data_IF_824093717754
#
_entry.id   IF_824093717754
#
_cell.length_a   1.000
_cell.length_b   1.000
_cell.length_c   1.000
_cell.angle_alpha   90.00
_cell.angle_beta   90.00
_cell.angle_gamma   90.00
#
_symmetry.space_group_name_H-M   'P 1'
#
loop_
_entity.id
_entity.type
_entity.pdbx_description
1 polymer ?
#
# COMPACT_ATOMS: atom_id res chain seq x y z
N UNK A 1 -17.83 -71.60 8.91
CA UNK A 1 -18.74 -70.33 8.38
C UNK A 1 -17.84 -68.86 9.14
N UNK A 2 -17.96 -68.12 7.98
CA UNK A 2 -18.39 -66.69 9.48
C UNK A 2 -17.46 -66.34 9.67
N UNK A 3 -16.51 -65.44 9.19
CA UNK A 3 -15.26 -64.58 10.11
C UNK A 3 -14.60 -63.54 8.93
N UNK A 4 -14.78 -63.26 8.06
CA UNK A 4 -14.64 -61.89 7.17
C UNK A 4 -15.74 -61.21 7.14
N UNK A 5 -15.60 -60.04 7.67
CA UNK A 5 -16.83 -59.18 7.28
C UNK A 5 -17.25 -58.20 8.31
N UNK A 6 -16.24 -57.84 9.21
CA UNK A 6 -16.34 -56.50 10.24
C UNK A 6 -15.51 -55.58 10.06
N UNK A 7 -14.58 -55.85 9.47
CA UNK A 7 -12.80 -55.14 9.31
C UNK A 7 -13.35 -54.37 8.21
N UNK A 8 -13.20 -54.68 7.07
CA UNK A 8 -13.71 -53.96 5.79
C UNK A 8 -15.01 -53.51 6.06
N UNK A 9 -16.49 -53.25 6.89
CA UNK A 9 -17.11 -52.56 6.84
C UNK A 9 -16.93 -51.49 7.65
N UNK A 10 -16.09 -51.35 8.99
CA UNK A 10 -15.12 -50.61 9.77
C UNK A 10 -14.83 -49.62 8.63
N UNK A 11 -13.82 -49.86 8.49
CA UNK A 11 -12.68 -48.98 7.46
C UNK A 11 -13.55 -47.96 6.05
N UNK A 12 -15.25 -49.11 5.83
CA UNK A 12 -15.47 -48.33 4.34
C UNK A 12 -16.45 -47.02 5.34
N UNK A 13 -16.62 -47.56 6.25
CA UNK A 13 -17.85 -46.65 7.01
C UNK A 13 -17.00 -45.57 7.38
N UNK A 14 -15.97 -45.85 8.24
CA UNK A 14 -14.85 -43.90 8.41
C UNK A 14 -14.67 -43.49 7.11
N UNK A 15 -14.09 -44.04 6.03
CA UNK A 15 -14.02 -43.67 4.38
C UNK A 15 -15.28 -43.20 4.24
N UNK A 16 -16.45 -43.32 4.52
CA UNK A 16 -17.48 -42.55 3.78
C UNK A 16 -18.34 -41.33 5.06
N UNK A 17 -17.97 -41.37 6.20
CA UNK A 17 -18.17 -40.42 6.75
C UNK A 17 -17.10 -39.29 6.70
N UNK A 18 -16.09 -39.69 6.61
CA UNK A 18 -14.97 -38.77 5.81
C UNK A 18 -15.24 -37.59 4.66
N UNK A 19 -15.88 -39.01 3.53
CA UNK A 19 -16.14 -38.51 2.26
C UNK A 19 -17.06 -37.25 2.04
N UNK A 20 -18.26 -37.89 3.13
CA UNK A 20 -19.36 -36.52 3.67
C UNK A 20 -18.93 -35.48 4.14
N UNK A 21 -18.05 -35.82 5.18
CA UNK A 21 -17.39 -34.43 5.97
C UNK A 21 -17.03 -33.47 4.93
N UNK A 22 -16.43 -34.31 4.22
CA UNK A 22 -15.08 -33.53 2.85
C UNK A 22 -16.18 -32.93 1.27
N UNK A 23 -17.45 -33.24 1.48
CA UNK A 23 -18.17 -32.81 0.55
C UNK A 23 -18.80 -31.44 1.30
N UNK A 24 -19.49 -31.83 2.58
CA UNK A 24 -19.92 -30.79 3.66
C UNK A 24 -19.09 -29.71 3.67
N UNK A 25 -17.71 -29.93 3.50
CA UNK A 25 -16.66 -28.73 3.65
C UNK A 25 -16.46 -27.68 2.24
N UNK A 26 -16.43 -28.68 0.97
CA UNK A 26 -16.33 -28.12 0.14
C UNK A 26 -17.78 -27.47 -0.39
N UNK A 27 -18.81 -27.62 -0.09
CA UNK A 27 -19.99 -26.90 -0.20
C UNK A 27 -20.20 -25.95 0.63
N UNK A 28 -19.65 -25.53 2.10
CA UNK A 28 -19.78 -24.68 2.74
C UNK A 28 -18.42 -23.57 1.98
N UNK A 29 -17.43 -23.82 1.81
CA UNK A 29 -16.10 -23.23 1.01
C UNK A 29 -16.86 -22.41 -0.47
N UNK A 30 -17.66 -23.33 -1.55
CA UNK A 30 -18.36 -22.85 -2.05
C UNK A 30 -19.24 -21.64 -1.81
N UNK A 31 -20.23 -21.89 -1.00
CA UNK A 31 -20.95 -21.02 -0.56
C UNK A 31 -20.34 -19.53 -0.17
N UNK A 32 -19.51 -19.80 0.45
CA UNK A 32 -18.35 -18.76 0.88
C UNK A 32 -18.11 -17.90 -0.40
N UNK A 33 -17.36 -18.48 -0.87
CA UNK A 33 -16.94 -18.06 -2.00
C UNK A 33 -18.14 -17.37 -2.98
N UNK A 34 -19.33 -18.10 -3.17
CA UNK A 34 -20.52 -17.27 -3.79
C UNK A 34 -20.78 -16.20 -3.35
N UNK A 35 -20.53 -16.13 -1.93
CA UNK A 35 -21.13 -14.73 -1.42
C UNK A 35 -20.20 -13.92 -1.09
N UNK A 36 -18.54 -13.77 -0.88
CA UNK A 36 -17.54 -13.51 -1.18
C UNK A 36 -17.93 -12.17 -2.73
N UNK A 37 -18.01 -13.25 -3.84
CA UNK A 37 -17.85 -12.92 -5.18
C UNK A 37 -19.46 -12.07 -5.36
N UNK A 38 -20.47 -12.43 -5.06
CA UNK A 38 -21.73 -11.68 -4.70
C UNK A 38 -21.75 -10.35 -4.11
N UNK A 39 -20.83 -10.34 -3.05
CA UNK A 39 -20.34 -9.02 -2.02
C UNK A 39 -19.30 -8.04 -3.09
N UNK A 40 -18.46 -8.61 -3.81
CA UNK A 40 -17.52 -7.74 -4.45
C UNK A 40 -17.85 -6.98 -5.52
N UNK A 41 -18.97 -8.20 -6.54
CA UNK A 41 -19.69 -7.65 -7.72
C UNK A 41 -20.32 -6.32 -6.85
N UNK A 42 -20.96 -6.72 -6.26
CA UNK A 42 -22.22 -5.26 -5.62
C UNK A 42 -21.12 -3.99 -4.96
N UNK A 43 -20.05 -4.00 -4.64
CA UNK A 43 -19.37 -3.08 -4.23
C UNK A 43 -18.50 -2.25 -5.50
N UNK A 44 -18.48 -3.40 -6.63
CA UNK A 44 -18.01 -2.97 -7.93
C UNK A 44 -19.21 -2.01 -8.63
N UNK A 45 -20.31 -2.85 -8.59
CA UNK A 45 -21.29 -1.66 -9.01
C UNK A 45 -21.27 -0.83 -8.34
N UNK A 46 -21.70 -0.53 -7.14
CA UNK A 46 -21.65 0.59 -6.20
C UNK A 46 -20.77 1.67 -6.42
N UNK A 47 -19.58 1.52 -6.67
CA UNK A 47 -18.70 2.50 -7.26
C UNK A 47 -18.52 2.25 -8.99
N UNK A 48 -18.88 1.72 -9.09
CA UNK A 48 -19.29 2.60 -11.10
C UNK A 48 -20.60 2.86 -11.18
N UNK A 49 -21.63 3.26 -10.15
CA UNK A 49 -23.07 3.73 -10.29
C UNK A 49 -22.49 5.19 -9.64
N UNK A 50 -21.09 5.43 -8.43
CA UNK A 50 -20.76 6.28 -7.61
C UNK A 50 -19.95 7.18 -8.74
N UNK A 51 -19.03 6.52 -9.37
CA UNK A 51 -18.35 7.20 -10.57
C UNK A 51 -19.17 7.89 -11.68
N UNK A 52 -20.00 7.41 -12.39
CA UNK A 52 -20.75 7.59 -13.17
C UNK A 52 -21.65 8.70 -12.71
N UNK A 53 -22.18 9.04 -11.24
CA UNK A 53 -23.04 10.05 -11.01
C UNK A 53 -22.26 11.56 -11.11
N UNK A 54 -20.62 11.28 -10.78
CA UNK A 54 -19.68 11.74 -10.35
C UNK A 54 -19.70 12.48 -12.01
N UNK A 55 -19.49 11.86 -12.68
CA UNK A 55 -18.55 11.85 -14.02
C UNK A 55 -20.17 12.42 -14.84
N UNK A 56 -21.34 12.01 -14.72
CA UNK A 56 -22.45 12.99 -15.17
C UNK A 56 -22.54 13.99 -14.56
N UNK A 57 -22.68 14.34 -13.46
CA UNK A 57 -22.55 15.32 -12.34
C UNK A 57 -21.86 16.56 -13.17
N UNK A 58 -20.44 16.29 -13.48
CA UNK A 58 -19.57 17.64 -14.31
C UNK A 58 -19.99 17.70 -15.43
N UNK A 59 -20.34 16.45 -16.68
CA UNK A 59 -20.89 16.86 -17.59
C UNK A 59 -21.75 17.61 -17.71
N UNK A 60 -23.15 17.24 -17.16
CA UNK A 60 -24.24 18.36 -16.80
C UNK A 60 -24.14 19.85 -16.41
N UNK A 61 -22.99 19.42 -15.59
CA UNK A 61 -22.55 21.51 -14.87
C UNK A 61 -21.79 21.86 -15.96
N UNK A 62 -20.95 21.61 -17.01
CA UNK A 62 -20.32 22.19 -17.58
C UNK A 62 -21.44 22.44 -18.84
N UNK A 63 -22.57 21.67 -19.17
CA UNK A 63 -23.05 21.92 -20.23
C UNK A 63 -24.02 23.07 -19.86
N UNK A 64 -24.59 23.23 -18.33
CA UNK A 64 -25.11 24.32 -17.80
C UNK A 64 -24.38 25.36 -18.06
N UNK A 65 -23.20 25.73 -17.63
CA UNK A 65 -22.17 26.68 -17.97
C UNK A 65 -22.06 26.75 -18.67
N UNK A 66 -21.64 26.07 -20.08
CA UNK A 66 -22.05 26.41 -21.87
C UNK A 66 -22.94 27.27 -22.19
N UNK A 67 -24.20 27.07 -21.55
CA UNK A 67 -25.61 27.31 -22.11
C UNK A 67 -25.71 28.61 -21.14
N UNK A 68 -25.35 29.21 -20.50
CA UNK A 68 -25.34 30.15 -19.47
C UNK A 68 -26.16 30.13 -18.43
N UNK A 69 -26.82 28.56 -18.25
CA UNK A 69 -28.25 29.09 -17.23
C UNK A 69 -27.34 28.71 -15.67
N UNK A 70 -26.01 27.94 -15.63
CA UNK A 70 -24.90 28.25 -14.23
C UNK A 70 -23.93 29.45 -14.36
N UNK A 71 -23.47 29.90 -13.25
CA UNK A 71 -22.26 30.24 -13.56
C UNK A 71 -21.11 29.08 -13.01
N UNK A 72 -20.08 29.65 -13.74
CA UNK A 72 -18.58 28.35 -12.82
C UNK A 72 -18.78 28.17 -11.37
N UNK A 73 -19.24 29.79 -10.97
CA UNK A 73 -18.95 29.87 -9.55
C UNK A 73 -20.23 29.20 -8.91
N UNK A 74 -21.42 29.03 -9.15
CA UNK A 74 -22.48 28.18 -8.48
C UNK A 74 -22.40 26.89 -8.60
N UNK A 75 -21.34 25.85 -9.04
CA UNK A 75 -21.28 24.82 -8.88
C UNK A 75 -20.99 23.72 -7.54
N UNK A 76 -21.25 24.63 -6.25
CA UNK A 76 -21.03 24.10 -4.71
C UNK A 76 -22.46 23.77 -4.85
N UNK A 77 -23.35 25.42 -4.83
CA UNK A 77 -24.59 25.60 -4.31
C UNK A 77 -25.47 23.72 -5.84
N UNK A 78 -24.68 23.85 -6.99
CA UNK A 78 -25.21 22.99 -7.52
C UNK A 78 -25.16 21.74 -7.35
N UNK A 79 -23.92 21.07 -7.08
CA UNK A 79 -23.20 19.96 -6.56
C UNK A 79 -24.30 19.56 -5.35
N UNK A 80 -24.46 20.16 -4.20
CA UNK A 80 -25.47 20.15 -3.04
C UNK A 80 -26.52 19.78 -3.58
N UNK A 81 -27.23 20.61 -4.33
CA UNK A 81 -28.95 20.28 -4.74
C UNK A 81 -29.01 18.83 -6.06
N UNK A 82 -27.98 18.79 -6.36
CA UNK A 82 -28.05 17.89 -7.50
C UNK A 82 -27.20 16.43 -7.47
N UNK A 83 -26.46 16.71 -7.26
CA UNK A 83 -25.05 15.45 -6.46
C UNK A 83 -25.24 14.63 -5.25
N UNK A 84 -25.01 15.50 -4.21
CA UNK A 84 -25.36 15.06 -2.98
C UNK A 84 -27.15 14.30 -2.43
N UNK A 85 -27.63 14.39 -3.51
CA UNK A 85 -28.71 13.36 -3.18
C UNK A 85 -28.54 12.30 -3.88
N UNK A 86 -27.78 12.54 -4.98
CA UNK A 86 -28.14 11.22 -5.94
C UNK A 86 -27.08 10.23 -5.33
N UNK A 87 -25.73 10.99 -5.02
CA UNK A 87 -24.97 9.83 -4.28
C UNK A 87 -25.77 8.97 -2.47
N UNK A 88 -25.92 9.95 -1.99
CA UNK A 88 -26.67 9.45 -1.16
C UNK A 88 -27.60 8.47 -1.08
N UNK A 89 -28.68 8.29 -2.25
CA UNK A 89 -29.74 7.61 -2.88
C UNK A 89 -29.10 6.31 -3.34
N UNK A 90 -28.04 6.54 -3.94
CA UNK A 90 -27.08 5.53 -3.85
C UNK A 90 -26.47 4.66 -3.00
N UNK A 91 -26.12 5.30 -1.97
CA UNK A 91 -25.64 4.70 -0.82
C UNK A 91 -26.76 3.76 -0.45
N UNK A 92 -27.62 3.95 -0.28
CA UNK A 92 -28.99 3.57 0.64
C UNK A 92 -29.45 2.74 -0.03
N UNK A 93 -29.58 3.06 -1.78
CA UNK A 93 -29.97 1.25 -2.54
C UNK A 93 -29.11 -0.04 -2.45
N UNK A 94 -28.25 0.73 -2.19
CA UNK A 94 -26.89 -0.56 -1.79
C UNK A 94 -26.82 -1.04 -0.28
N UNK A 95 -27.85 -0.58 0.51
CA UNK A 95 -27.88 -0.73 2.07
C UNK A 95 -26.44 -0.54 2.98
N UNK A 96 -26.32 0.91 2.22
CA UNK A 96 -25.08 1.14 2.87
C UNK A 96 -25.40 2.43 3.58
N UNK A 97 -26.01 2.59 4.66
CA UNK A 97 -26.39 4.01 5.14
C UNK A 97 -25.50 4.30 5.96
N UNK A 98 -24.52 3.64 6.33
CA UNK A 98 -23.54 4.27 7.35
C UNK A 98 -22.43 5.73 6.12
N UNK A 99 -22.55 4.99 4.83
CA UNK A 99 -21.80 6.20 3.73
C UNK A 99 -22.92 6.97 3.45
N UNK A 100 -24.21 6.81 3.08
CA UNK A 100 -24.79 7.68 2.93
C UNK A 100 -25.24 8.81 3.87
N UNK A 101 -25.16 8.06 5.19
CA UNK A 101 -25.05 9.50 6.13
C UNK A 101 -23.59 10.20 6.60
N UNK A 102 -22.66 9.63 6.24
CA UNK A 102 -21.26 10.08 5.47
C UNK A 102 -21.27 11.63 4.74
N UNK A 103 -21.68 10.73 3.71
CA UNK A 103 -21.80 11.73 2.67
C UNK A 103 -22.63 13.17 2.62
N UNK A 104 -23.62 12.87 3.69
CA UNK A 104 -24.60 13.97 4.11
C UNK A 104 -23.57 14.70 4.59
N UNK A 105 -23.30 14.29 5.89
CA UNK A 105 -22.48 14.95 6.68
C UNK A 105 -21.16 15.50 6.54
N UNK A 106 -20.70 14.94 5.82
CA UNK A 106 -19.28 15.47 4.77
C UNK A 106 -19.38 16.44 4.43
N UNK A 107 -21.07 16.61 3.37
CA UNK A 107 -21.62 17.77 2.51
C UNK A 107 -22.02 18.73 3.70
N UNK A 108 -22.32 18.52 4.65
CA UNK A 108 -22.57 19.52 5.65
C UNK A 108 -21.70 20.25 6.62
N UNK A 109 -20.52 19.51 6.39
CA UNK A 109 -18.93 20.14 7.07
C UNK A 109 -18.60 21.56 7.14
N UNK A 110 -18.52 22.12 8.09
CA UNK A 110 -17.68 23.53 8.01
C UNK A 110 -15.99 23.55 7.14
N UNK A 111 -15.77 22.58 6.85
CA UNK A 111 -14.49 22.22 6.09
C UNK A 111 -14.87 22.09 4.48
N UNK A 112 -16.19 21.36 4.51
CA UNK A 112 -16.72 21.09 3.02
C UNK A 112 -17.09 22.10 2.59
N UNK A 113 -17.79 22.93 3.10
CA UNK A 113 -18.79 24.04 2.59
C UNK A 113 -17.28 25.32 2.73
N UNK A 114 -16.19 25.47 3.29
CA UNK A 114 -15.27 26.53 3.58
C UNK A 114 -14.31 26.24 2.56
N UNK A 115 -13.96 24.50 1.83
CA UNK A 115 -13.21 24.39 0.79
C UNK A 115 -13.93 24.56 -0.40
N UNK A 116 -15.02 24.40 -0.66
CA UNK A 116 -15.55 24.70 -1.69
C UNK A 116 -15.92 26.20 -2.35
N UNK A 117 -16.26 27.09 -0.91
CA UNK A 117 -15.96 28.36 -1.01
C UNK A 117 -15.14 28.94 -1.45
N UNK A 118 -14.23 28.51 -1.25
CA UNK A 118 -12.32 28.89 -1.74
C UNK A 118 -12.18 28.66 -2.37
N UNK A 119 -13.09 27.70 -3.47
CA UNK A 119 -12.71 26.72 -4.70
C UNK A 119 -13.33 27.53 -5.60
N UNK A 120 -14.68 28.23 -5.34
CA UNK A 120 -15.17 29.01 -6.32
C UNK A 120 -14.66 30.46 -6.35
N UNK A 121 -14.11 31.03 -5.12
CA UNK A 121 -13.57 32.15 -5.27
C UNK A 121 -12.11 32.11 -5.87
N UNK A 122 -11.26 30.70 -5.67
CA UNK A 122 -9.70 30.30 -6.55
C UNK A 122 -10.53 30.56 -7.97
N UNK A 123 -11.42 29.63 -8.57
CA UNK A 123 -11.73 30.12 -9.83
C UNK A 123 -12.66 31.36 -10.68
N UNK A 124 -12.91 31.90 -10.02
CA UNK A 124 -13.58 33.67 -10.32
C UNK A 124 -12.28 34.31 -10.30
N UNK A 125 -11.53 34.10 -9.12
CA UNK A 125 -9.96 35.04 -9.24
C UNK A 125 -9.21 34.53 -10.17
N UNK A 126 -9.36 33.41 -10.80
CA UNK A 126 -8.00 33.05 -11.73
C UNK A 126 -9.17 33.40 -13.12
N UNK A 127 -9.94 33.14 -13.36
CA UNK A 127 -11.11 33.76 -14.53
C UNK A 127 -10.93 35.32 -14.57
N UNK A 128 -11.09 36.00 -13.57
CA UNK A 128 -11.14 37.36 -13.61
C UNK A 128 -8.97 38.43 -13.61
N UNK A 129 -8.31 37.32 -13.60
CA UNK A 129 -6.87 37.44 -14.01
C UNK A 129 -6.19 37.67 -12.99
N UNK A 130 -7.26 37.48 -11.43
CA UNK A 130 -6.44 37.40 -10.12
C UNK A 130 -5.80 36.34 -9.76
N UNK A 131 -4.75 35.92 -10.54
CA UNK A 131 -3.86 34.39 -10.25
C UNK A 131 -3.25 34.49 -8.90
N UNK A 132 -2.91 35.55 -8.05
CA UNK A 132 -2.17 35.78 -6.85
C UNK A 132 -3.60 34.96 -5.88
N UNK A 133 -4.50 35.85 -6.01
CA UNK A 133 -5.98 35.07 -5.22
C UNK A 133 -6.06 34.09 -5.09
N UNK A 134 -6.29 34.14 -6.39
CA UNK A 134 -6.85 31.91 -7.05
C UNK A 134 -5.91 31.61 -6.50
N UNK A 135 -4.28 31.65 -6.77
CA UNK A 135 -3.74 30.45 -5.91
C UNK A 135 -3.78 30.28 -4.48
N UNK A 136 -3.90 31.78 -3.67
CA UNK A 136 -3.86 31.58 -1.99
C UNK A 136 -4.88 30.94 -1.54
N UNK A 137 -6.27 31.16 -2.49
CA UNK A 137 -7.35 30.02 -1.93
C UNK A 137 -7.47 29.19 -2.58
N UNK A 138 -6.64 28.23 -3.48
CA UNK A 138 -5.92 26.98 -3.21
C UNK A 138 -5.13 26.48 -2.58
N UNK A 139 -4.15 26.95 -1.66
CA UNK A 139 -3.73 27.10 -0.33
C UNK A 139 -4.45 26.95 0.16
N UNK A 140 -5.79 27.61 0.98
CA UNK A 140 -5.92 27.75 2.23
C UNK A 140 -7.44 26.45 1.82
N UNK A 141 -7.48 26.06 0.79
CA UNK A 141 -8.17 23.97 0.29
C UNK A 141 -7.39 23.52 0.85
N UNK A 142 -5.87 23.57 0.35
CA UNK A 142 -4.75 22.56 0.65
C UNK A 142 -4.75 22.63 1.71
N UNK A 143 -4.70 23.22 3.14
CA UNK A 143 -4.67 23.33 4.71
C UNK A 143 -5.96 22.97 4.94
N UNK A 144 -7.45 23.19 4.51
CA UNK A 144 -8.31 22.37 5.25
C UNK A 144 -8.40 20.78 5.47
N UNK A 145 -7.81 20.42 6.75
CA UNK A 145 -8.09 19.16 7.15
C UNK A 145 -9.61 18.67 7.03
N UNK A 146 -9.51 17.62 6.00
CA UNK A 146 -11.15 16.91 6.06
C UNK A 146 -12.00 17.24 4.36
N UNK A 147 -11.52 18.19 4.10
CA UNK A 147 -11.76 18.37 2.51
C UNK A 147 -10.93 17.84 1.51
N UNK A 148 -9.54 17.70 1.11
CA UNK A 148 -8.47 17.44 0.71
C UNK A 148 -7.43 16.47 1.79
N UNK A 149 -7.72 15.30 1.51
CA UNK A 149 -6.90 14.04 2.10
C UNK A 149 -5.49 13.50 1.00
N UNK A 150 -4.87 14.26 0.03
CA UNK A 150 -4.08 13.92 -0.84
C UNK A 150 -2.78 13.46 -0.35
N UNK A 151 -2.50 14.21 0.97
CA UNK A 151 -1.32 13.95 1.83
C UNK A 151 -0.31 15.46 1.41
N UNK A 152 -0.21 16.16 0.56
CA UNK A 152 0.24 16.79 0.35
C UNK A 152 -0.05 18.51 0.86
N UNK A 153 0.98 19.07 1.48
CA UNK A 153 1.21 20.17 1.97
C UNK A 153 2.04 21.36 1.34
N UNK A 154 0.81 22.34 1.19
CA UNK A 154 1.49 23.70 0.14
C UNK A 154 2.34 24.24 1.05
N UNK A 155 3.47 24.74 0.93
CA UNK A 155 4.23 25.59 1.65
C UNK A 155 4.73 26.69 1.33
N UNK A 156 4.37 27.11 -0.05
CA UNK A 156 4.26 28.41 -0.47
C UNK A 156 4.14 28.33 -1.75
N UNK A 157 4.15 29.93 -1.87
CA UNK A 157 4.03 30.71 -3.66
C UNK A 157 5.10 31.47 -4.00
N UNK A 158 5.38 32.01 -5.24
CA UNK A 158 6.28 32.24 -5.76
C UNK A 158 6.06 32.72 -7.01
N UNK A 159 6.01 34.32 -7.49
CA UNK A 159 5.04 34.70 -9.07
C UNK A 159 6.65 34.33 -9.64
N UNK A 160 6.30 33.70 -11.00
CA UNK A 160 7.50 33.27 -11.83
C UNK A 160 7.10 34.93 -13.18
N UNK A 161 7.99 35.27 -12.93
CA UNK A 161 8.53 36.91 -13.82
C UNK A 161 9.26 35.99 -14.84
N UNK A 162 8.85 36.76 -16.43
CA UNK A 162 9.26 36.60 -17.55
C UNK A 162 10.33 38.00 -17.41
N UNK A 163 10.88 37.56 -18.76
CA UNK A 163 11.98 38.62 -19.03
C UNK A 163 11.73 40.31 -18.68
N UNK A 164 10.56 40.43 -19.26
CA UNK A 164 9.91 41.45 -19.59
C UNK A 164 9.31 42.02 -18.25
N UNK A 165 9.56 41.49 -17.29
CA UNK A 165 9.05 41.40 -15.88
C UNK A 165 7.40 41.04 -15.69
N UNK A 166 6.64 40.84 -16.86
CA UNK A 166 5.33 40.12 -17.08
C UNK A 166 5.26 39.38 -16.32
N UNK A 167 3.97 38.87 -15.32
CA UNK A 167 3.77 37.32 -14.58
C UNK A 167 3.42 35.90 -15.42
N UNK A 168 4.25 35.11 -15.67
CA UNK A 168 4.07 34.22 -16.56
C UNK A 168 3.20 32.92 -16.24
N UNK A 169 3.18 32.82 -14.37
CA UNK A 169 2.51 31.52 -13.78
C UNK A 169 3.07 31.94 -12.42
N UNK A 170 3.08 30.77 -11.20
CA UNK A 170 3.43 30.55 -10.25
C UNK A 170 4.51 29.37 -10.17
N UNK A 171 4.99 29.44 -8.88
CA UNK A 171 6.02 28.31 -8.43
C UNK A 171 5.25 28.06 -7.03
N UNK A 172 5.01 26.89 -7.27
CA UNK A 172 4.27 26.20 -5.61
C UNK A 172 5.50 25.27 -5.00
N UNK A 173 5.44 25.70 -4.05
CA UNK A 173 6.34 24.60 -3.24
C UNK A 173 5.22 23.89 -2.24
N UNK A 174 5.28 22.58 -2.24
CA UNK A 174 4.80 21.51 -1.87
C UNK A 174 5.45 20.54 -1.06
N UNK A 175 4.77 19.98 0.13
CA UNK A 175 5.23 18.85 0.42
C UNK A 175 4.50 17.39 0.55
N UNK A 176 5.43 17.00 -0.24
CA UNK A 176 4.62 15.02 -0.35
C UNK A 176 4.19 14.55 0.73
N UNK A 177 3.56 13.59 0.77
CA UNK A 177 2.97 12.40 1.80
C UNK A 177 4.46 12.21 2.80
N UNK A 178 5.29 11.47 1.64
CA UNK A 178 6.64 11.15 2.25
C UNK A 178 7.33 12.27 2.70
N UNK A 179 7.07 13.16 3.00
CA UNK A 179 7.95 14.61 3.21
C UNK A 179 9.14 15.52 3.00
N UNK A 180 9.03 15.15 1.32
CA UNK A 180 9.91 15.57 0.86
C UNK A 180 8.96 17.04 0.26
N UNK A 181 10.15 18.06 0.07
CA UNK A 181 9.51 19.19 -0.67
C UNK A 181 10.17 19.31 -2.33
N UNK A 182 8.82 19.41 -2.74
CA UNK A 182 8.73 19.41 -4.38
C UNK A 182 8.62 20.84 -4.74
N UNK A 183 8.70 21.06 -5.89
CA UNK A 183 8.55 22.58 -6.94
C UNK A 183 7.79 22.48 -7.85
N UNK A 184 6.36 22.72 -8.47
CA UNK A 184 5.65 23.09 -9.22
C UNK A 184 5.40 24.22 -9.83
N UNK A 185 5.96 24.46 -10.87
CA UNK A 185 6.00 25.77 -11.94
C UNK A 185 4.61 25.30 -12.76
N UNK A 186 3.65 26.14 -12.80
CA UNK A 186 2.38 26.39 -12.83
C UNK A 186 2.21 27.98 -13.65
N UNK A 187 1.66 27.41 -14.88
CA UNK A 187 1.58 28.99 -16.05
C UNK A 187 0.06 29.74 -15.89
N UNK A 188 0.02 30.92 -15.72
CA UNK A 188 -1.14 31.40 -15.53
C UNK A 188 -2.17 30.86 -16.21
N UNK A 189 -1.80 30.29 -17.42
CA UNK A 189 -3.27 29.71 -18.16
C UNK A 189 -3.64 28.22 -18.15
N UNK A 190 -2.60 27.71 -17.01
CA UNK A 190 -2.76 26.51 -16.33
C UNK A 190 -3.19 26.31 -15.02
N UNK A 191 -3.19 27.49 -14.39
CA UNK A 191 -4.21 27.76 -13.49
C UNK A 191 -5.57 27.31 -12.78
N UNK A 192 -7.16 27.69 -13.92
CA UNK A 192 -8.10 26.92 -13.90
C UNK A 192 -7.81 25.30 -13.49
N UNK A 193 -6.83 24.41 -14.50
CA UNK A 193 -6.75 23.39 -14.48
C UNK A 193 -6.05 22.84 -12.72
N UNK A 194 -4.99 23.36 -12.50
CA UNK A 194 -4.68 23.02 -11.28
C UNK A 194 -5.40 23.14 -9.68
N UNK A 195 -6.93 24.25 -9.99
CA UNK A 195 -7.74 24.70 -9.04
C UNK A 195 -8.79 23.53 -9.20
N UNK A 196 -8.82 23.02 -10.02
CA UNK A 196 -10.20 22.02 -10.22
C UNK A 196 -8.96 20.51 -9.91
N UNK A 197 -8.27 20.17 -9.73
CA UNK A 197 -7.36 19.55 -9.38
C UNK A 197 -7.65 19.38 -7.85
N UNK A 198 -7.18 20.32 -7.33
CA UNK A 198 -6.98 21.00 -5.96
C UNK A 198 -8.37 21.20 -5.15
N UNK A 199 -9.46 21.64 -5.59
CA UNK A 199 -10.37 22.55 -5.32
C UNK A 199 -11.42 21.71 -5.17
N UNK A 200 -11.91 20.97 -6.43
CA UNK A 200 -13.04 20.02 -6.54
C UNK A 200 -13.53 19.31 -5.58
N UNK A 201 -15.18 19.54 -5.19
CA UNK A 201 -15.69 19.18 -4.11
C UNK A 201 -15.95 17.20 -4.44
N UNK A 202 -16.04 16.73 -5.51
CA UNK A 202 -15.94 15.50 -6.05
C UNK A 202 -14.18 14.82 -5.52
N UNK A 203 -13.52 15.69 -6.62
CA UNK A 203 -11.84 14.94 -5.59
C UNK A 203 -11.95 14.88 -4.26
N UNK A 204 -12.24 16.54 -3.76
CA UNK A 204 -12.54 16.16 -2.07
C UNK A 204 -13.04 14.93 -1.79
N UNK A 205 -13.93 14.64 -1.77
CA UNK A 205 -14.83 13.58 -1.47
C UNK A 205 -14.38 12.31 -1.82
N UNK A 206 -13.81 11.99 -3.31
CA UNK A 206 -13.15 10.48 -3.42
C UNK A 206 -12.07 10.52 -2.92
N UNK A 207 -11.34 11.93 -2.19
CA UNK A 207 -10.05 11.34 -1.74
C UNK A 207 -10.33 11.23 -0.02
N UNK A 208 -11.40 11.83 0.18
CA UNK A 208 -12.41 11.09 1.73
C UNK A 208 -12.58 9.63 2.26
N UNK A 209 -13.05 9.29 0.66
CA UNK A 209 -13.59 7.45 0.51
C UNK A 209 -12.22 6.91 0.03
N UNK A 210 -10.93 7.35 -0.54
CA UNK A 210 -10.11 6.43 -0.73
C UNK A 210 -9.22 6.19 0.79
N UNK A 211 -8.93 7.56 1.45
CA UNK A 211 -8.55 8.00 2.63
C UNK A 211 -8.87 6.91 3.89
N UNK A 212 -10.26 6.81 3.62
CA UNK A 212 -11.54 5.70 4.93
C UNK A 212 -10.76 4.26 4.56
N UNK A 213 -10.91 3.72 3.31
CA UNK A 213 -10.50 2.76 2.54
C UNK A 213 -9.06 2.09 3.15
N UNK A 214 -8.51 3.05 3.17
CA UNK A 214 -7.12 2.98 3.45
C UNK A 214 -6.69 2.67 5.28
N UNK A 215 -7.64 3.74 5.52
CA UNK A 215 -7.33 3.36 7.63
C UNK A 215 -8.29 1.99 8.00
N UNK A 216 -9.19 1.39 6.79
CA UNK A 216 -10.09 0.22 7.47
C UNK A 216 -9.14 -0.67 7.34
N UNK A 217 -8.52 -0.32 5.93
CA UNK A 217 -7.98 -1.72 5.73
C UNK A 217 -6.68 -2.11 6.76
N UNK A 218 -6.13 -0.79 7.02
CA UNK A 218 -5.01 -0.74 8.26
C UNK A 218 -5.48 -1.09 9.63
N UNK A 219 -6.75 -0.85 9.60
CA UNK A 219 -7.43 -1.50 11.33
C UNK A 219 -7.48 -2.66 10.69
N UNK A 220 -7.72 -3.45 9.90
CA UNK A 220 -8.48 -4.65 9.69
C UNK A 220 -6.91 -5.58 9.91
N UNK A 221 -5.82 -4.76 9.39
CA UNK A 221 -4.46 -5.47 9.06
C UNK A 221 -3.85 -5.67 10.85
N UNK A 222 -4.00 -4.13 11.40
CA UNK A 222 -4.04 -4.29 13.05
C UNK A 222 -4.46 -5.47 14.15
N UNK A 223 -5.64 -5.38 13.41
CA UNK A 223 -7.17 -6.50 14.21
C UNK A 223 -6.58 -8.39 13.94
N UNK A 224 -6.32 -8.01 12.58
CA UNK A 224 -5.61 -9.77 12.22
C UNK A 224 -4.29 -9.85 12.34
N UNK A 225 -3.31 -8.55 12.68
CA UNK A 225 -1.81 -8.93 13.49
C UNK A 225 -2.19 -9.21 14.95
N UNK A 226 -2.95 -8.21 15.79
CA UNK A 226 -3.33 -8.54 17.00
C UNK A 226 -4.06 -9.96 17.29
N UNK A 227 -4.65 -10.27 16.65
CA UNK A 227 -5.13 -11.89 16.58
C UNK A 227 -4.20 -12.89 16.11
N UNK A 228 -3.34 -12.78 15.52
CA UNK A 228 -2.77 -13.68 15.49
C UNK A 228 -1.28 -13.50 16.21
N UNK A 229 -1.06 -12.38 16.60
CA UNK A 229 -0.15 -12.25 18.09
C UNK A 229 -1.30 -13.37 19.29
N UNK A 230 -2.25 -13.48 19.18
CA UNK A 230 -3.16 -13.67 20.51
C UNK A 230 -2.70 -15.03 20.41
N UNK A 231 -3.55 -15.78 19.06
CA UNK A 231 -3.07 -17.29 18.83
C UNK A 231 -1.87 -17.16 19.02
N UNK A 232 -1.14 -16.65 18.88
CA UNK A 232 0.52 -17.53 18.73
C UNK A 232 0.59 -17.38 20.40
N UNK A 233 0.07 -16.76 20.93
CA UNK A 233 0.90 -16.68 22.55
C UNK A 233 -0.14 -17.73 22.69
N UNK A 234 -1.39 -18.28 22.82
CA UNK A 234 -2.39 -19.19 23.31
C UNK A 234 -1.93 -20.80 23.05
N UNK A 235 -1.37 -20.79 21.27
CA UNK A 235 -0.76 -22.17 21.52
C UNK A 235 0.75 -22.16 21.34
N UNK A 236 1.24 -21.50 22.10
CA UNK A 236 2.82 -21.48 22.68
C UNK A 236 3.56 -21.24 21.25
N UNK A 237 3.34 -20.68 20.23
CA UNK A 237 4.24 -21.03 19.04
C UNK A 237 4.99 -19.68 18.84
N UNK A 238 5.12 -18.39 20.07
CA UNK A 238 5.87 -17.12 20.00
C UNK A 238 7.23 -17.18 20.40
N UNK A 239 8.09 -16.57 20.27
CA UNK A 239 9.70 -16.67 21.32
C UNK A 239 9.52 -15.53 22.43
N UNK A 240 8.36 -16.60 23.47
CA UNK A 240 8.28 -15.80 24.66
C UNK A 240 9.63 -16.38 25.59
N UNK A 241 10.33 -15.48 25.82
CA UNK A 241 11.40 -15.65 26.66
C UNK A 241 11.51 -16.61 27.98
N UNK A 242 10.27 -16.80 28.18
CA UNK A 242 9.63 -17.06 29.57
C UNK A 242 9.32 -19.07 28.88
N UNK A 243 8.99 -19.16 28.37
CA UNK A 243 8.89 -20.59 27.39
C UNK A 243 10.40 -21.45 27.23
N UNK A 244 11.33 -20.16 26.49
CA UNK A 244 12.86 -20.75 26.90
C UNK A 244 13.22 -20.93 27.38
N UNK A 245 12.98 -20.12 29.35
CA UNK A 245 13.50 -19.95 30.49
C UNK A 245 12.83 -21.59 30.80
N UNK A 246 11.23 -21.59 30.98
CA UNK A 246 10.75 -22.82 31.38
C UNK A 246 11.60 -24.14 30.71
N UNK A 247 11.56 -24.35 29.42
CA UNK A 247 12.46 -25.66 28.95
C UNK A 247 13.65 -25.34 29.42
N UNK A 248 14.46 -24.51 29.45
CA UNK A 248 15.74 -24.63 30.08
C UNK A 248 15.68 -24.71 31.76
N UNK A 249 14.61 -24.59 32.36
CA UNK A 249 14.72 -24.88 33.75
C UNK A 249 14.21 -26.41 34.05
N UNK A 250 13.66 -27.16 33.14
CA UNK A 250 13.34 -28.14 33.08
C UNK A 250 13.97 -29.03 32.64
N UNK A 251 15.17 -29.32 31.81
CA UNK A 251 15.88 -29.59 31.22
C UNK A 251 16.89 -29.90 32.15
N UNK A 252 17.21 -28.45 33.09
CA UNK A 252 18.11 -28.63 34.17
C UNK A 252 17.71 -29.31 35.58
N UNK A 253 16.16 -29.45 35.83
CA UNK A 253 15.72 -30.18 36.68
C UNK A 253 16.25 -31.96 36.50
N UNK A 254 15.38 -32.49 35.01
CA UNK A 254 15.45 -33.58 34.51
C UNK A 254 16.93 -34.31 34.92
N UNK A 255 18.30 -32.85 34.11
CA UNK A 255 19.32 -33.28 33.59
C UNK A 255 20.12 -33.62 35.20
N UNK A 256 20.01 -33.01 36.29
CA UNK A 256 20.05 -33.14 37.43
C UNK A 256 19.95 -34.00 38.35
N UNK A 257 18.97 -35.59 37.93
CA UNK A 257 18.93 -36.00 38.98
C UNK A 257 19.50 -37.22 39.68
N UNK A 258 20.49 -37.28 40.69
CA UNK A 258 21.52 -37.73 41.40
C UNK A 258 21.48 -39.19 41.18
N UNK A 259 20.59 -40.05 40.30
CA UNK A 259 20.26 -41.61 40.04
C UNK A 259 20.11 -41.77 38.83
N UNK A 260 21.13 -42.10 38.25
CA UNK A 260 21.11 -42.24 36.60
C UNK A 260 20.08 -43.63 35.75
N UNK A 261 18.81 -43.06 35.97
CA UNK A 261 17.67 -43.69 35.66
C UNK A 261 16.24 -43.26 35.88
N UNK A 262 16.43 -41.64 35.33
CA UNK A 262 15.48 -41.03 35.04
C UNK A 262 15.04 -40.51 33.50
N UNK A 263 13.70 -40.23 33.21
CA UNK A 263 14.10 -40.21 31.62
C UNK A 263 14.19 -38.60 31.68
N UNK A 264 14.41 -38.30 30.47
CA UNK A 264 15.03 -37.16 30.37
C UNK A 264 14.42 -36.26 29.89
N UNK A 265 14.41 -34.94 30.27
CA UNK A 265 12.58 -34.35 29.82
C UNK A 265 12.59 -34.43 28.06
N UNK A 266 13.67 -34.35 27.18
CA UNK A 266 13.87 -34.48 25.68
C UNK A 266 13.56 -35.76 25.06
N UNK A 267 13.46 -36.64 26.30
CA UNK A 267 13.19 -38.00 25.90
C UNK A 267 11.38 -38.31 26.14
N UNK A 268 10.76 -38.02 26.75
CA UNK A 268 9.36 -37.88 26.97
C UNK A 268 8.12 -37.70 25.59
N UNK A 269 7.45 -38.17 25.78
CA UNK A 269 6.35 -37.35 24.67
C UNK A 269 5.80 -36.21 24.57
N UNK A 270 6.24 -35.73 23.51
CA UNK A 270 5.35 -34.21 23.04
C UNK A 270 4.55 -33.73 24.02
N UNK A 271 3.52 -34.37 24.54
CA UNK A 271 2.31 -34.13 25.03
C UNK A 271 2.05 -34.00 26.49
N UNK A 272 3.25 -34.66 27.05
CA UNK A 272 3.77 -34.53 28.31
C UNK A 272 4.73 -33.67 28.47
N UNK A 273 5.94 -33.38 27.52
CA UNK A 273 6.85 -32.06 27.34
C UNK A 273 5.59 -30.67 27.56
N UNK A 274 4.74 -30.61 26.82
CA UNK A 274 3.62 -29.53 26.66
C UNK A 274 3.03 -29.37 27.90
N UNK A 275 3.18 -30.61 28.43
CA UNK A 275 2.19 -30.02 30.06
C UNK A 275 3.08 -29.54 31.50
N UNK A 276 4.54 -30.29 31.26
CA UNK A 276 5.36 -29.45 32.02
C UNK A 276 5.88 -28.17 31.58
N UNK A 277 5.75 -28.08 30.55
CA UNK A 277 6.06 -26.21 30.21
C UNK A 277 4.65 -25.35 30.39
N UNK A 278 3.58 -26.12 30.24
CA UNK A 278 2.48 -25.28 30.53
C UNK A 278 2.64 -25.29 32.46
N UNK A 279 3.05 -26.19 32.89
CA UNK A 279 3.04 -26.17 34.80
C UNK A 279 4.01 -25.30 34.97
N UNK A 280 4.91 -25.35 33.94
CA UNK A 280 6.53 -24.25 35.21
C UNK A 280 6.02 -23.01 34.57
N UNK A 281 5.45 -22.48 33.27
CA UNK A 281 5.06 -21.19 32.71
C UNK A 281 4.10 -20.55 33.55
N UNK A 282 2.74 -21.52 33.91
CA UNK A 282 2.18 -21.03 35.44
C UNK A 282 2.88 -20.69 36.39
N UNK A 283 3.29 -21.91 37.03
CA UNK A 283 4.58 -21.58 38.15
C UNK A 283 5.15 -19.76 38.06
N UNK A 284 6.06 -19.90 37.01
CA UNK A 284 6.83 -18.66 36.54
C UNK A 284 5.79 -17.35 36.59
N UNK A 285 4.69 -17.44 35.63
CA UNK A 285 4.06 -15.94 35.82
C UNK A 285 2.60 -16.53 37.14
N UNK A 286 2.52 -17.52 37.90
CA UNK A 286 1.22 -17.17 38.63
C UNK A 286 1.49 -17.33 40.58
N UNK A 287 2.57 -17.18 40.82
CA UNK A 287 3.24 -16.55 42.71
C UNK A 287 2.83 -15.51 42.86
N UNK A 288 1.81 -14.49 42.87
CA UNK A 288 2.43 -12.93 43.84
C UNK A 288 2.45 -13.50 45.31
N UNK A 289 3.71 -13.78 46.07
CA UNK A 289 4.32 -13.73 46.71
C UNK A 289 4.77 -15.05 47.68
N UNK A 290 6.30 -15.85 47.55
CA UNK A 290 6.94 -16.42 47.96
C UNK A 290 8.39 -16.40 47.82
N UNK A 291 8.84 -15.31 47.34
CA UNK A 291 10.17 -15.47 47.23
C UNK A 291 11.09 -14.58 47.88
N UNK A 292 11.49 -15.26 49.22
CA UNK A 292 12.15 -14.70 50.30
C UNK A 292 13.48 -14.38 49.78
N UNK A 293 13.89 -13.20 49.91
CA UNK A 293 15.87 -13.03 50.07
C UNK A 293 16.16 -13.21 48.91
N UNK A 294 16.18 -12.05 47.69
CA UNK A 294 17.50 -12.08 46.68
C UNK A 294 17.32 -10.35 45.98
N UNK A 295 17.10 -9.05 46.22
CA UNK A 295 17.23 -8.27 45.64
C UNK A 295 18.41 -7.96 45.13
N UNK A 296 18.41 -8.24 43.76
CA UNK A 296 19.89 -7.78 43.47
C UNK A 296 20.21 -6.00 43.83
N UNK A 297 21.13 -5.35 44.06
CA UNK A 297 21.60 -4.68 44.16
C UNK A 297 21.85 -3.66 42.81
N UNK A 298 21.45 -2.31 42.66
CA UNK A 298 21.13 -1.48 41.83
C UNK A 298 22.62 -1.42 41.24
N UNK A 299 22.89 -1.44 39.88
CA UNK A 299 24.22 -1.45 39.10
C UNK A 299 25.45 -0.43 39.09
N UNK A 300 25.79 -0.70 39.82
CA UNK A 300 26.64 0.67 39.85
C UNK A 300 27.52 0.97 38.77
N UNK A 301 27.50 2.48 38.29
CA UNK A 301 27.56 2.96 37.20
C UNK A 301 29.42 2.85 37.45
N UNK A 302 30.40 2.57 36.65
CA UNK A 302 31.84 2.61 36.73
C UNK A 302 32.47 4.12 36.19
N UNK A 303 32.13 4.74 36.88
CA UNK A 303 32.79 5.88 36.55
C UNK A 303 34.46 5.96 36.60
N UNK A 304 35.15 6.01 35.57
CA UNK A 304 36.88 6.24 35.76
C UNK A 304 37.25 7.77 36.20
N UNK A 305 37.54 7.41 37.29
CA UNK A 305 38.06 9.03 37.71
C UNK A 305 39.90 8.60 37.81
N UNK A 306 40.36 9.67 37.20
CA UNK A 306 41.84 9.92 37.27
C UNK A 306 42.23 9.67 38.79
N UNK A 307 42.78 8.44 38.87
CA UNK A 307 43.44 9.04 40.89
C UNK A 307 44.60 9.46 41.03
N UNK A 308 44.97 10.59 40.34
CA UNK A 308 45.90 11.50 41.14
C UNK A 308 45.03 13.00 41.45
N UNK A 309 43.72 13.13 40.76
CA UNK A 309 43.47 14.23 41.13
C UNK A 309 41.36 14.15 41.40
N UNK A 310 41.02 13.24 41.11
CA UNK A 310 39.96 12.71 42.20
C UNK A 310 38.80 13.36 41.32
N UNK A 311 38.52 14.34 39.68
CA UNK A 311 37.85 14.28 38.81
C UNK A 311 37.31 13.58 37.66
N UNK A 312 36.14 13.35 36.80
CA UNK A 312 35.80 12.43 36.37
C UNK A 312 35.94 12.70 34.20
N UNK A 313 36.78 12.36 33.84
CA UNK A 313 37.44 12.35 32.61
C UNK A 313 35.91 12.32 31.64
N UNK A 314 35.82 13.24 30.85
CA UNK A 314 34.62 13.36 29.87
C UNK A 314 35.76 12.71 28.43
N UNK A 315 35.31 11.92 27.99
CA UNK A 315 36.26 11.84 26.41
C UNK A 315 34.92 12.42 25.38
N UNK A 316 35.25 13.22 24.89
CA UNK A 316 34.84 13.81 23.70
C UNK A 316 35.43 13.57 22.00
N UNK A 317 35.40 13.14 21.14
CA UNK A 317 35.84 13.35 20.26
C UNK A 317 37.23 12.87 19.06
N UNK A 318 37.29 11.96 18.47
CA UNK A 318 38.24 11.94 17.08
C UNK A 318 39.28 12.61 16.73
N UNK A 319 40.02 12.11 15.81
CA UNK A 319 40.42 12.15 14.65
C UNK A 319 40.77 11.39 13.96
N UNK A 320 41.38 11.68 12.19
CA UNK A 320 41.44 10.81 11.09
C UNK A 320 43.25 10.39 10.76
N UNK A 321 43.02 9.55 10.53
CA UNK A 321 43.88 9.18 9.41
C UNK A 321 44.08 8.61 7.95
N UNK A 322 44.86 8.54 7.24
CA UNK A 322 44.74 8.48 5.89
C UNK A 322 45.95 6.94 5.48
N UNK A 323 45.80 6.86 4.20
CA UNK A 323 46.39 6.18 2.91
C UNK A 323 47.81 5.72 3.26
N UNK A 324 48.67 4.55 2.61
CA UNK A 324 48.58 3.89 1.37
C UNK A 324 49.77 2.84 1.14
N UNK A 325 50.09 1.94 1.07
CA UNK A 325 49.57 1.16 -0.55
C UNK A 325 50.32 -0.24 -1.13
N UNK A 326 49.20 -0.75 -1.64
CA UNK A 326 49.74 -1.67 -2.93
C UNK A 326 49.97 -3.16 -2.16
N UNK A 327 49.49 -4.62 -2.93
CA UNK A 327 49.28 -4.42 -4.69
C UNK A 327 48.74 -6.29 -4.74
N UNK A 328 48.19 -5.79 -6.36
CA UNK A 328 48.06 -6.65 -7.26
C UNK A 328 48.36 -7.91 -6.58
N UNK A 329 47.34 -8.99 -7.46
CA UNK A 329 47.34 -10.27 -8.46
C UNK A 329 45.71 -10.71 -8.58
N UNK A 330 45.07 -11.18 -9.73
CA UNK A 330 43.98 -11.54 -10.51
C UNK A 330 44.43 -13.35 -9.50
N UNK A 331 42.83 -13.80 -9.32
CA UNK A 331 42.30 -14.37 -10.64
C UNK A 331 41.17 -14.75 -10.89
N UNK A 332 40.20 -15.01 -12.01
CA UNK A 332 39.72 -16.07 -12.43
C UNK A 332 38.02 -16.19 -11.84
N UNK A 333 37.40 -15.87 -12.62
CA UNK A 333 35.78 -16.28 -13.06
C UNK A 333 34.86 -17.82 -12.68
N UNK A 334 34.36 -18.20 -11.59
CA UNK A 334 33.28 -18.97 -11.68
C UNK A 334 31.68 -18.73 -11.51
N UNK A 335 31.02 -18.66 -12.20
CA UNK A 335 29.40 -18.17 -11.57
C UNK A 335 29.07 -19.19 -10.38
N UNK A 336 28.82 -18.35 -9.28
CA UNK A 336 28.22 -19.21 -8.49
C UNK A 336 26.82 -18.71 -8.48
N UNK A 337 26.18 -19.70 -8.87
CA UNK A 337 24.54 -19.51 -9.01
C UNK A 337 24.06 -18.86 -7.19
N UNK A 338 23.19 -18.16 -7.49
CA UNK A 338 22.46 -17.59 -6.28
C UNK A 338 21.92 -18.43 -5.36
N UNK A 339 22.41 -18.92 -4.71
CA UNK A 339 21.59 -19.36 -3.49
C UNK A 339 21.11 -18.47 -2.83
N UNK A 340 19.33 -18.74 -3.23
CA UNK A 340 17.95 -17.78 -2.48
C UNK A 340 18.08 -18.30 -1.16
N UNK A 341 18.12 -16.99 -0.13
CA UNK A 341 17.77 -17.62 1.15
C UNK A 341 16.53 -17.92 1.40
N UNK A 342 16.87 -19.26 2.26
CA UNK A 342 15.15 -19.55 3.24
C UNK A 342 15.14 -19.06 3.94
N UNK A 343 13.62 -18.46 4.17
CA UNK A 343 13.41 -17.87 4.90
C UNK A 343 13.04 -18.74 6.35
N UNK A 344 13.45 -17.99 7.81
CA UNK A 344 13.14 -18.88 8.67
C UNK A 344 12.06 -18.93 9.34
N UNK A 345 11.64 -19.75 9.80
CA UNK A 345 10.23 -20.15 10.28
C UNK A 345 9.17 -20.28 9.25
N UNK A 346 9.49 -20.40 8.06
CA UNK A 346 7.83 -21.17 6.93
C UNK A 346 8.34 -22.29 6.78
N UNK A 347 7.10 -23.13 6.64
CA UNK A 347 7.49 -25.00 6.47
C UNK A 347 8.13 -24.47 4.78
N UNK A 348 8.75 -25.55 4.05
CA UNK A 348 9.38 -25.87 3.10
C UNK A 348 8.34 -26.12 2.09
N UNK A 349 7.18 -26.68 2.36
CA UNK A 349 5.73 -27.02 1.53
C UNK A 349 5.12 -26.13 0.94
N UNK A 350 4.91 -25.16 2.39
CA UNK A 350 4.63 -23.28 2.14
C UNK A 350 5.41 -22.83 0.84
N UNK A 351 7.03 -22.80 1.12
CA UNK A 351 7.52 -22.15 -0.07
C UNK A 351 7.32 -22.65 -1.51
N UNK A 352 7.59 -24.14 -1.59
CA UNK A 352 7.29 -24.94 -2.54
C UNK A 352 6.12 -24.17 -3.32
N UNK A 353 4.68 -24.02 -2.24
CA UNK A 353 3.50 -23.81 -3.11
C UNK A 353 3.52 -22.48 -3.52
N UNK A 354 3.90 -21.65 -2.84
CA UNK A 354 4.21 -20.26 -3.22
C UNK A 354 4.95 -20.08 -4.76
N UNK A 355 6.06 -21.03 -4.68
CA UNK A 355 7.22 -20.82 -5.84
C UNK A 355 6.65 -21.49 -7.36
N UNK A 356 5.42 -22.91 -6.70
CA UNK A 356 4.34 -23.20 -7.75
C UNK A 356 4.12 -22.17 -8.25
N UNK A 357 3.01 -21.03 -7.77
CA UNK A 357 1.80 -20.38 -7.70
C UNK A 357 2.94 -19.05 -8.58
N UNK A 358 4.28 -18.82 -8.31
CA UNK A 358 4.82 -18.03 -8.93
C UNK A 358 5.28 -18.26 -10.79
N UNK A 359 6.19 -19.55 -10.23
CA UNK A 359 5.81 -20.13 -11.79
C UNK A 359 4.51 -20.28 -12.97
N UNK A 360 3.37 -20.20 -12.08
CA UNK A 360 2.17 -20.43 -12.54
C UNK A 360 1.64 -19.35 -13.47
N UNK A 361 1.92 -18.00 -12.36
CA UNK A 361 1.35 -17.11 -13.25
C UNK A 361 2.28 -16.43 -14.42
N UNK A 362 4.29 -16.56 -14.03
CA UNK A 362 4.57 -16.18 -14.94
C UNK A 362 4.51 -17.24 -15.74
N UNK A 363 4.13 -18.16 -16.65
CA UNK A 363 4.05 -19.23 -17.71
C UNK A 363 2.17 -18.42 -17.97
N UNK A 364 1.67 -18.07 -17.09
CA UNK A 364 0.44 -17.54 -17.66
C UNK A 364 0.08 -16.01 -18.23
N UNK A 365 1.22 -15.32 -17.64
CA UNK A 365 1.29 -13.83 -18.37
C UNK A 365 2.10 -14.55 -19.73
N UNK A 366 2.67 -15.66 -19.98
CA UNK A 366 3.27 -15.84 -21.07
C UNK A 366 2.62 -16.24 -22.45
N UNK A 367 1.26 -16.62 -22.13
CA UNK A 367 0.00 -17.02 -23.05
C UNK A 367 -0.87 -15.79 -23.19
N UNK A 368 -1.33 -15.40 -22.88
CA UNK A 368 -2.53 -14.19 -23.44
C UNK A 368 -1.86 -13.16 -24.61
N UNK A 369 -2.57 -13.04 -25.14
CA UNK A 369 -2.88 -13.21 -26.68
C UNK A 369 -2.68 -11.47 -27.21
N UNK A 370 -2.33 -11.01 -28.70
CA UNK A 370 -1.92 -9.95 -28.81
C UNK A 370 -0.95 -8.81 -28.72
N UNK A 371 -0.42 -8.66 -29.80
CA UNK A 371 1.26 -7.88 -29.41
C UNK A 371 1.37 -6.48 -28.52
N UNK A 372 1.06 -6.84 -27.24
CA UNK A 372 1.35 -5.37 -26.60
C UNK A 372 3.19 -5.69 -26.43
N UNK A 373 3.43 -4.41 -25.95
CA UNK A 373 4.92 -4.05 -25.66
C UNK A 373 5.02 -4.97 -24.36
N UNK A 374 5.81 -6.16 -24.21
CA UNK A 374 6.02 -6.59 -22.95
C UNK A 374 7.06 -5.85 -21.99
N UNK A 375 6.90 -5.76 -21.00
CA UNK A 375 7.65 -4.76 -20.45
C UNK A 375 9.32 -4.98 -20.06
N UNK A 376 9.60 -4.35 -20.38
CA UNK A 376 11.22 -4.73 -20.80
C UNK A 376 11.72 -5.72 -19.74
N UNK A 377 12.54 -6.47 -20.12
CA UNK A 377 12.96 -7.50 -19.21
C UNK A 377 14.28 -6.71 -19.04
N UNK A 378 14.91 -6.99 -17.84
CA UNK A 378 15.84 -5.93 -17.15
C UNK A 378 17.51 -5.93 -18.08
N UNK A 379 17.38 -6.24 -19.34
CA UNK A 379 18.56 -6.00 -19.91
C UNK A 379 17.78 -5.88 -21.27
N UNK A 380 16.99 -5.36 -22.09
CA UNK A 380 16.95 -5.13 -23.35
C UNK A 380 17.30 -3.75 -24.05
N UNK A 381 18.56 -3.96 -24.98
CA UNK A 381 19.08 -2.74 -25.50
C UNK A 381 18.11 -1.83 -25.80
N UNK A 382 17.87 -0.33 -25.74
CA UNK A 382 16.85 0.74 -26.45
C UNK A 382 16.35 0.56 -27.52
N UNK A 383 17.47 0.48 -28.62
CA UNK A 383 17.14 -0.08 -30.33
C UNK A 383 16.04 -1.72 -30.06
N UNK A 384 15.94 -2.42 -29.07
CA UNK A 384 15.28 -3.63 -29.66
C UNK A 384 14.06 -3.49 -28.76
N UNK A 385 13.70 -2.02 -28.22
CA UNK A 385 12.68 -1.67 -27.35
C UNK A 385 11.60 -0.25 -28.42
N UNK A 386 12.65 0.32 -29.20
CA UNK A 386 12.18 0.75 -30.58
C UNK A 386 12.18 0.06 -31.94
N UNK A 387 12.64 -0.96 -32.06
CA UNK A 387 11.57 -1.39 -33.12
C UNK A 387 10.28 -2.79 -32.50
N UNK A 388 10.34 -2.79 -31.20
CA UNK A 388 9.09 -3.42 -31.13
C UNK A 388 7.74 -2.37 -31.11
N UNK A 389 8.05 -1.33 -30.46
CA UNK A 389 7.31 -0.04 -30.55
C UNK A 389 6.97 0.41 -31.82
N UNK A 390 7.42 -0.02 -32.97
CA UNK A 390 7.57 0.45 -34.94
C UNK A 390 6.86 -0.55 -35.18
N UNK A 391 7.26 -1.96 -34.70
CA UNK A 391 6.29 -3.23 -34.83
C UNK A 391 5.01 -3.18 -33.93
N UNK A 392 4.63 -2.61 -33.44
CA UNK A 392 3.49 -2.56 -32.10
C UNK A 392 2.37 -1.44 -33.53
N UNK A 393 3.19 -0.42 -33.11
CA UNK A 393 2.63 0.14 -34.38
C UNK A 393 1.37 -0.35 -35.44
N UNK A 394 2.69 -0.52 -36.50
CA UNK A 394 2.25 -1.42 -37.87
C UNK A 394 0.99 -2.47 -37.41
N UNK A 395 1.40 -3.23 -36.16
CA UNK A 395 -0.12 -4.51 -36.24
C UNK A 395 -1.13 -3.70 -35.02
N UNK A 396 -1.23 -2.38 -35.42
CA UNK A 396 -2.43 -1.80 -35.06
C UNK A 396 -2.21 -1.25 -33.55
N UNK A 397 -1.42 -1.47 -32.67
CA UNK A 397 -1.67 -1.37 -31.08
C UNK A 397 -1.65 0.15 -30.85
N UNK A 398 -2.65 0.46 -29.86
CA UNK A 398 -3.03 1.89 -29.47
C UNK A 398 -1.45 3.12 -29.60
N UNK A 399 -2.06 3.48 -29.99
CA UNK A 399 -0.43 5.15 -30.02
C UNK A 399 -0.49 5.48 -28.92
N UNK A 400 -0.98 5.89 -28.03
CA UNK A 400 -0.61 6.38 -27.01
C UNK A 400 -0.12 5.48 -25.33
N UNK A 401 -0.50 4.09 -25.65
CA UNK A 401 -0.32 2.81 -25.20
C UNK A 401 1.71 2.40 -25.24
N UNK A 402 1.77 2.48 -26.42
CA UNK A 402 3.06 2.57 -27.27
C UNK A 402 4.04 4.08 -26.96
N UNK A 403 3.46 5.06 -27.07
CA UNK A 403 4.04 5.82 -26.31
C UNK A 403 4.78 6.06 -24.92
N UNK A 404 3.58 5.85 -24.29
CA UNK A 404 4.08 5.65 -23.33
C UNK A 404 4.96 4.38 -22.34
N UNK A 405 4.95 3.64 -23.39
CA UNK A 405 5.93 2.30 -23.07
C UNK A 405 7.57 2.55 -23.41
N UNK A 406 7.83 3.68 -24.61
CA UNK A 406 8.74 3.93 -24.57
C UNK A 406 9.42 4.80 -23.42
N UNK A 407 8.58 6.03 -23.05
CA UNK A 407 9.13 7.18 -21.91
C UNK A 407 9.17 6.21 -20.90
N UNK A 408 8.14 4.81 -20.49
CA UNK A 408 8.80 4.12 -19.41
C UNK A 408 10.02 3.62 -19.63
N UNK A 409 10.59 3.06 -20.75
CA UNK A 409 11.58 2.58 -20.88
C UNK A 409 12.69 3.86 -20.70
N UNK A 410 12.35 4.98 -20.83
CA UNK A 410 13.48 6.55 -20.77
C UNK A 410 13.86 6.62 -21.84
N UNK A 411 13.53 6.21 -23.14
CA UNK A 411 13.71 6.88 -24.82
C UNK A 411 12.86 7.97 -24.82
N UNK A 412 13.92 8.82 -25.13
CA UNK A 412 13.27 10.50 -25.51
C UNK A 412 12.48 10.44 -26.63
N UNK A 413 11.91 11.73 -26.55
CA UNK A 413 10.98 11.53 -27.86
C UNK A 413 11.17 12.08 -29.51
N UNK A 414 12.65 12.79 -29.20
CA UNK A 414 13.74 12.68 -30.28
C UNK A 414 14.02 11.37 -31.00
N UNK A 415 14.27 10.21 -30.01
CA UNK A 415 14.39 8.75 -30.35
C UNK A 415 13.29 7.75 -30.86
N UNK A 416 11.97 8.56 -30.58
CA UNK A 416 10.95 8.10 -30.71
C UNK A 416 10.61 7.38 -32.60
N UNK A 417 10.13 6.23 -32.90
CA UNK A 417 9.94 5.58 -34.49
C UNK A 417 9.10 6.38 -34.94
N UNK A 418 9.58 6.73 -36.41
CA UNK A 418 8.71 7.33 -37.61
C UNK A 418 7.33 7.42 -37.59
N UNK A 419 6.67 6.01 -37.58
CA UNK A 419 5.67 5.63 -37.26
C UNK A 419 4.69 6.13 -35.94
N UNK A 420 5.35 6.24 -35.51
CA UNK A 420 4.70 6.81 -33.96
C UNK A 420 4.79 8.38 -33.82
N UNK A 421 5.84 8.89 -34.39
CA UNK A 421 5.15 10.58 -34.77
C UNK A 421 4.76 10.82 -35.69
N UNK A 422 4.60 9.65 -36.96
CA UNK A 422 3.51 10.34 -37.35
C UNK A 422 2.07 10.32 -37.07
N UNK A 423 2.26 9.07 -36.37
CA UNK A 423 0.43 8.42 -36.36
C UNK A 423 0.17 10.00 -34.59
N UNK A 424 0.93 10.00 -33.97
CA UNK A 424 0.64 11.02 -33.52
C UNK A 424 0.36 12.49 -33.96
N UNK A 425 1.04 12.93 -34.87
CA UNK A 425 0.96 14.18 -35.66
C UNK A 425 -0.54 13.84 -36.18
N UNK A 426 -0.88 13.07 -37.38
CA UNK A 426 -2.00 12.53 -37.49
C UNK A 426 -3.38 12.73 -36.88
N UNK A 427 -3.03 12.20 -35.19
CA UNK A 427 -4.19 12.15 -34.28
C UNK A 427 -4.17 13.55 -33.90
N UNK A 428 -3.37 14.52 -33.65
CA UNK A 428 -3.21 16.03 -33.29
C UNK A 428 -3.67 17.13 -34.51
N UNK A 429 -4.20 16.72 -35.49
CA UNK A 429 -4.60 17.00 -36.63
C UNK A 429 -3.72 17.59 -37.20
N UNK A 430 -2.32 17.94 -37.24
CA UNK A 430 -1.42 18.55 -37.80
C UNK A 430 -0.98 18.12 -38.93
N UNK A 431 -1.84 18.54 -40.01
CA UNK A 431 -0.86 18.37 -41.54
C UNK A 431 -0.18 19.41 -41.71
N UNK A 432 0.99 18.58 -41.52
CA UNK A 432 1.93 20.00 -42.12
C UNK A 432 1.91 19.61 -43.71
N UNK A 433 2.26 21.07 -43.62
CA UNK A 433 2.50 21.33 -45.42
C UNK A 433 4.13 21.40 -45.56
N UNK A 434 4.63 20.32 -46.80
CA UNK A 434 5.73 20.16 -47.00
C UNK A 434 7.02 20.73 -46.24
N UNK A 435 8.00 19.87 -46.50
CA UNK A 435 8.61 19.32 -47.58
C UNK A 435 9.55 17.52 -47.63
#
# INVERSE_FOLDING_TARGET
MLGLGLGGFMDGFQKSQKLKQDWADAERKKVLADRQDKEYDRLTAQRDAIDNINADAKATFDAQVAAGTQEPADFLDWYHTHTVPKLTQTYLLNDDRASAEKVTEWANTHEAKTGARLFRSSVTKALSGDGAGAVEDAIKIGKLKGYINNGYEVLGQEALLGQDGAQQGYRIKLKTPDGKDIVQDVRTQDLPKLIATFGNPEAAWESQVAARAQADKDKKELETYEAKKKIDRQYGLGPTKDRAAAITSLRKRFEGGLAGDETKFDDMPRDQQEKLINDELELVQGQPGLGGQGAPAPAEKKVLVDTSTGKPVSSGSKPAAADTPQAKEEPATKPQASAEKRILGVPERAQADVRRRMEGLQRAAAQAEAPGISGPAPSSAPADVIAQADEAIRSGAKIYDVAMGLQEAGIPESEWPASLKQAIAKQRGVIGLGD
#
